data_IF_442537637147
#
_entry.id   IF_442537637147
#
_cell.length_a   1.000
_cell.length_b   1.000
_cell.length_c   1.000
_cell.angle_alpha   90.00
_cell.angle_beta   90.00
_cell.angle_gamma   90.00
#
_symmetry.space_group_name_H-M   'P 1'
#
loop_
_entity.id
_entity.type
_entity.pdbx_description
1 polymer ?
#
# COMPACT_ATOMS: atom_id res chain seq x y z
N UNK A 1 7.07 0.62 -40.98
CA UNK A 1 8.14 -0.10 -40.26
C UNK A 1 8.90 0.84 -39.06
N UNK A 2 9.25 1.86 -39.22
CA UNK A 2 10.01 2.37 -38.09
C UNK A 2 9.60 3.19 -36.79
N UNK A 3 8.15 2.71 -36.80
CA UNK A 3 7.30 2.71 -35.46
C UNK A 3 7.43 1.57 -34.75
N UNK A 4 7.83 0.28 -35.10
CA UNK A 4 7.95 -1.15 -34.21
C UNK A 4 8.85 -0.72 -33.85
N UNK A 5 10.03 -0.90 -34.15
CA UNK A 5 11.70 -0.38 -33.85
C UNK A 5 11.58 0.49 -32.31
N UNK A 6 10.65 1.43 -32.04
CA UNK A 6 10.70 2.51 -31.25
C UNK A 6 10.11 2.30 -29.77
N UNK A 7 8.95 1.15 -30.12
CA UNK A 7 8.48 0.70 -29.40
C UNK A 7 8.86 -0.72 -28.16
N UNK A 8 9.72 -1.28 -29.19
CA UNK A 8 10.50 -2.31 -28.40
C UNK A 8 10.78 -1.95 -27.64
N UNK A 9 11.95 -0.84 -27.22
CA UNK A 9 12.68 -0.77 -25.86
C UNK A 9 11.98 -0.44 -24.98
N UNK A 10 10.60 0.30 -25.09
CA UNK A 10 9.82 0.33 -24.02
C UNK A 10 8.68 -0.69 -23.45
N UNK A 11 8.66 -1.62 -24.30
CA UNK A 11 8.27 -3.03 -23.86
C UNK A 11 9.36 -3.81 -23.21
N UNK A 12 10.10 -3.95 -23.51
CA UNK A 12 11.24 -4.18 -22.70
C UNK A 12 11.50 -3.57 -21.16
N UNK A 13 11.39 -2.29 -21.24
CA UNK A 13 11.78 -1.81 -20.04
C UNK A 13 10.25 -2.07 -19.21
N UNK A 14 8.84 -2.19 -19.45
CA UNK A 14 8.26 -2.46 -19.01
C UNK A 14 8.44 -3.73 -18.39
N UNK A 15 8.98 -4.75 -19.09
CA UNK A 15 8.82 -6.05 -19.06
C UNK A 15 9.59 -6.40 -17.95
N UNK A 16 11.21 -5.66 -17.83
CA UNK A 16 12.07 -5.81 -16.86
C UNK A 16 11.38 -5.44 -15.35
N UNK A 17 10.95 -4.26 -15.55
CA UNK A 17 10.38 -3.15 -14.05
C UNK A 17 9.41 -4.48 -13.60
N UNK A 18 8.62 -5.42 -14.72
CA UNK A 18 7.97 -6.18 -14.18
C UNK A 18 8.37 -7.20 -13.57
N UNK A 19 9.61 -8.21 -13.90
CA UNK A 19 10.30 -8.96 -13.44
C UNK A 19 11.02 -9.26 -11.91
N UNK A 20 10.87 -7.57 -11.66
CA UNK A 20 11.78 -7.20 -10.59
C UNK A 20 10.81 -7.14 -9.49
N UNK A 21 9.42 -7.03 -9.92
CA UNK A 21 8.10 -6.07 -8.90
C UNK A 21 7.75 -7.18 -8.07
N UNK A 22 7.63 -6.34 -6.82
CA UNK A 22 6.47 -7.48 -6.04
C UNK A 22 5.22 -7.02 -5.98
N UNK A 23 5.25 -6.27 -6.23
CA UNK A 23 3.81 -5.41 -6.97
C UNK A 23 3.47 -4.51 -8.00
N UNK A 24 2.40 -4.98 -8.83
CA UNK A 24 1.90 -4.17 -9.57
C UNK A 24 0.63 -4.14 -9.89
N UNK A 25 0.18 -2.29 -10.19
CA UNK A 25 -0.72 -2.08 -9.82
C UNK A 25 -0.91 -1.38 -10.95
N UNK A 26 -3.02 -1.74 -11.51
CA UNK A 26 -3.24 -0.98 -12.73
C UNK A 26 -4.38 -0.24 -11.80
N UNK A 27 -4.58 1.55 -12.07
CA UNK A 27 -4.80 2.34 -11.91
C UNK A 27 -5.31 3.45 -12.71
N UNK A 28 -6.78 3.76 -12.83
CA UNK A 28 -7.22 4.94 -13.64
C UNK A 28 -7.36 6.13 -12.79
N UNK A 29 -6.63 6.67 -13.96
CA UNK A 29 -6.16 8.42 -13.43
C UNK A 29 -7.11 9.37 -14.01
N UNK A 30 -8.41 9.17 -14.50
CA UNK A 30 -9.35 9.91 -14.84
C UNK A 30 -9.55 11.61 -13.68
N UNK A 31 -9.52 12.64 -14.59
CA UNK A 31 -10.53 13.92 -13.95
C UNK A 31 -9.54 14.35 -12.19
N UNK A 32 -7.84 14.04 -12.07
CA UNK A 32 -7.18 14.18 -11.40
C UNK A 32 -6.88 15.56 -12.22
N UNK A 33 -6.93 16.85 -11.38
CA UNK A 33 -6.35 17.98 -11.44
C UNK A 33 -4.78 17.94 -11.51
N UNK A 34 -4.04 18.42 -12.59
CA UNK A 34 -2.28 18.91 -12.55
C UNK A 34 -1.28 18.99 -11.10
N UNK A 35 -2.21 19.55 -9.62
CA UNK A 35 -1.54 19.54 -8.75
C UNK A 35 -1.92 18.17 -7.77
N UNK A 36 -3.41 18.05 -7.98
CA UNK A 36 -3.48 16.29 -6.96
C UNK A 36 -2.36 15.41 -8.02
N UNK A 37 -2.13 15.12 -9.40
CA UNK A 37 -1.50 14.17 -9.47
C UNK A 37 0.11 14.62 -9.50
N UNK A 38 0.76 15.86 -8.97
CA UNK A 38 1.94 16.12 -8.81
C UNK A 38 1.93 15.84 -7.31
N UNK A 39 1.52 15.99 -6.38
CA UNK A 39 1.34 15.84 -5.42
C UNK A 39 2.03 14.25 -4.96
N UNK A 40 0.69 13.48 -5.86
CA UNK A 40 0.35 11.78 -5.24
C UNK A 40 1.60 11.35 -6.33
N UNK A 41 2.46 11.57 -7.07
CA UNK A 41 3.31 11.12 -7.84
C UNK A 41 4.58 11.51 -6.75
N UNK A 42 4.96 12.62 -5.98
CA UNK A 42 5.99 12.94 -5.03
C UNK A 42 5.73 12.23 -4.20
N UNK A 43 4.45 11.41 -3.58
CA UNK A 43 4.49 10.41 -2.60
C UNK A 43 4.81 9.03 -2.61
N UNK A 44 4.27 9.01 -4.24
CA UNK A 44 4.63 7.62 -4.80
C UNK A 44 6.17 7.23 -5.03
N UNK A 45 6.83 8.64 -5.23
CA UNK A 45 8.93 8.32 -5.66
C UNK A 45 9.17 8.73 -4.37
N UNK A 46 8.78 9.39 -3.05
CA UNK A 46 9.11 9.25 -1.82
C UNK A 46 9.18 8.07 -1.04
N UNK A 47 8.34 7.09 -1.26
CA UNK A 47 8.12 5.42 -1.09
C UNK A 47 8.85 4.45 -2.28
N UNK A 48 9.38 5.33 -2.88
CA UNK A 48 10.36 4.10 -3.97
C UNK A 48 9.51 3.40 -5.13
N UNK A 49 7.92 3.68 -5.06
CA UNK A 49 7.05 3.55 -6.26
C UNK A 49 7.42 4.49 -7.56
N UNK A 50 7.60 3.39 -9.02
CA UNK A 50 7.45 3.67 -10.10
C UNK A 50 5.87 3.73 -10.81
N UNK A 51 5.84 5.29 -10.88
CA UNK A 51 4.12 5.44 -11.10
C UNK A 51 4.49 6.14 -12.67
N UNK A 52 4.26 5.38 -13.66
CA UNK A 52 4.61 5.54 -15.32
C UNK A 52 2.85 5.25 -16.20
N UNK A 53 2.36 5.83 -17.25
CA UNK A 53 1.30 6.24 -17.95
C UNK A 53 2.19 5.84 -18.87
N UNK A 54 1.61 4.21 -19.38
CA UNK A 54 2.04 3.71 -20.58
C UNK A 54 0.78 3.77 -21.65
N UNK A 55 0.89 3.18 -22.89
CA UNK A 55 -0.11 2.84 -23.97
C UNK A 55 -0.76 1.17 -23.99
N UNK A 56 -2.08 1.54 -23.48
CA UNK A 56 -2.80 -0.28 -23.35
C UNK A 56 -2.51 -1.19 -23.92
N UNK A 57 -2.07 -0.91 -25.57
CA UNK A 57 -1.32 -1.70 -26.36
C UNK A 57 0.17 -2.18 -25.90
N UNK A 58 0.88 -1.03 -25.65
CA UNK A 58 2.56 -1.48 -24.93
C UNK A 58 2.36 -2.36 -23.60
N UNK A 59 1.34 -2.08 -22.14
CA UNK A 59 1.38 -2.78 -22.13
C UNK A 59 0.63 -4.25 -22.08
N UNK A 60 -0.51 -4.27 -22.61
CA UNK A 60 -0.54 -5.63 -23.07
C UNK A 60 0.38 -6.53 -23.78
N UNK A 61 1.11 -5.78 -24.52
CA UNK A 61 2.45 -6.84 -25.23
C UNK A 61 3.51 -7.28 -24.05
N UNK A 62 4.07 -6.17 -22.92
CA UNK A 62 4.62 -6.67 -22.32
C UNK A 62 4.15 -7.52 -21.00
N UNK A 63 2.76 -7.17 -20.82
CA UNK A 63 2.15 -8.69 -19.79
C UNK A 63 2.13 -10.32 -20.35
N UNK A 64 1.58 -10.17 -21.51
CA UNK A 64 1.98 -11.94 -22.71
C UNK A 64 2.83 -12.12 -22.19
N UNK A 65 2.79 -13.35 -21.18
CA UNK A 65 3.92 -14.06 -21.30
C UNK A 65 4.81 -14.12 -19.77
N UNK A 66 3.48 -13.25 -18.74
CA UNK A 66 4.37 -12.84 -17.32
C UNK A 66 3.14 -12.85 -17.10
N UNK A 67 3.02 -13.06 -15.45
CA UNK A 67 2.35 -13.46 -13.93
C UNK A 67 1.18 -11.95 -14.09
N UNK A 68 1.15 -11.36 -15.41
CA UNK A 68 0.39 -9.88 -15.38
C UNK A 68 -0.58 -10.31 -16.22
N UNK A 69 -0.68 -11.39 -17.12
CA UNK A 69 -1.80 -11.61 -18.14
C UNK A 69 -3.12 -11.52 -17.41
N UNK A 70 -3.48 -11.99 -16.41
CA UNK A 70 -5.28 -11.59 -15.85
C UNK A 70 -5.63 -10.09 -16.10
N UNK A 71 -4.32 -9.10 -15.94
CA UNK A 71 -4.62 -7.27 -15.65
C UNK A 71 -5.00 -7.15 -17.33
N UNK A 72 -4.68 -7.86 -18.42
CA UNK A 72 -4.93 -7.15 -20.30
C UNK A 72 -5.94 -6.61 -19.72
N UNK A 73 -7.22 -7.85 -19.68
CA UNK A 73 -8.94 -7.99 -19.55
C UNK A 73 -9.18 -6.54 -19.06
N UNK A 74 -8.82 -6.04 -18.13
CA UNK A 74 -8.78 -4.92 -17.13
C UNK A 74 -8.04 -3.45 -18.06
N UNK A 75 -7.25 -3.73 -19.35
CA UNK A 75 -6.71 -2.30 -19.74
C UNK A 75 -8.04 -1.30 -20.91
N UNK A 76 -8.90 -1.21 -20.23
CA UNK A 76 -9.84 -0.27 -20.66
C UNK A 76 -9.74 1.27 -19.90
N UNK A 77 -9.64 2.20 -20.69
CA UNK A 77 -9.56 3.73 -20.48
C UNK A 77 -8.05 3.96 -20.29
N UNK A 78 -7.93 5.10 -19.54
CA UNK A 78 -6.77 5.62 -19.54
C UNK A 78 -6.00 5.06 -18.28
N UNK A 79 -5.17 4.41 -18.25
CA UNK A 79 -4.26 3.43 -17.25
C UNK A 79 -2.82 4.05 -17.27
N UNK A 80 -2.66 3.90 -15.67
CA UNK A 80 -1.42 4.13 -15.15
C UNK A 80 -0.74 3.18 -14.43
N UNK A 81 0.37 2.61 -14.42
CA UNK A 81 1.27 1.21 -14.28
C UNK A 81 1.96 2.07 -12.78
N UNK A 82 1.48 1.19 -11.41
CA UNK A 82 2.23 1.93 -10.55
C UNK A 82 3.25 0.68 -9.81
N UNK A 83 4.83 0.59 -9.88
CA UNK A 83 5.07 -1.28 -9.72
C UNK A 83 6.10 -1.01 -8.56
N UNK A 84 6.68 -1.43 -7.31
CA UNK A 84 6.93 -1.59 -6.37
C UNK A 84 8.02 -2.35 -6.11
N UNK A 85 9.17 -2.92 -6.21
CA UNK A 85 10.10 -3.31 -6.00
C UNK A 85 10.57 -4.08 -4.72
N UNK A 86 10.44 -3.89 -3.39
CA UNK A 86 10.39 -4.20 -2.32
C UNK A 86 9.53 -3.99 -1.51
N UNK A 87 8.66 -3.08 -1.33
CA UNK A 87 7.11 -3.37 -0.38
C UNK A 87 6.26 -3.28 -0.92
N UNK A 88 5.75 -4.77 -1.23
CA UNK A 88 4.15 -5.13 -2.48
C UNK A 88 2.62 -4.65 -1.96
N UNK A 89 2.59 -3.86 -0.93
CA UNK A 89 1.41 -2.69 0.10
C UNK A 89 1.75 -1.50 -0.40
N UNK A 90 3.01 -1.39 -0.31
CA UNK A 90 3.44 0.47 -0.43
C UNK A 90 2.96 1.49 -1.46
N UNK A 91 2.60 0.85 -2.92
CA UNK A 91 1.83 1.38 -3.75
C UNK A 91 0.17 1.13 -3.35
N UNK A 92 -0.41 0.47 -2.39
CA UNK A 92 -2.00 0.44 -2.61
C UNK A 92 -2.01 0.98 -1.40
N UNK A 93 -1.42 1.01 -1.00
CA UNK A 93 -1.40 1.97 0.59
C UNK A 93 -1.83 3.64 0.29
N UNK A 94 -0.50 4.10 -0.53
CA UNK A 94 -0.85 5.19 -0.95
C UNK A 94 -1.64 5.75 -2.12
N UNK A 95 -2.24 5.01 -3.11
CA UNK A 95 -3.19 4.97 -3.86
C UNK A 95 -4.85 4.90 -3.00
N UNK A 96 -5.11 4.00 -2.85
CA UNK A 96 -6.16 3.96 -1.61
C UNK A 96 -6.20 4.88 -1.10
N UNK A 97 -5.67 5.91 -0.58
CA UNK A 97 -5.59 7.13 0.30
C UNK A 97 -6.04 7.83 -0.55
N UNK A 98 -5.29 8.09 -1.77
CA UNK A 98 -5.66 8.95 -3.06
C UNK A 98 -7.28 8.62 -3.87
N UNK A 99 -7.47 7.20 -3.66
CA UNK A 99 -8.61 6.85 -4.14
C UNK A 99 -10.31 6.94 -3.42
N UNK A 100 -9.64 7.15 -2.01
CA UNK A 100 -10.60 7.68 -0.64
C UNK A 100 -10.64 9.65 -0.62
N UNK A 101 -9.94 10.09 -1.26
CA UNK A 101 -10.35 11.36 -1.61
C UNK A 101 -10.71 12.08 -2.76
N UNK A 102 -9.98 11.77 -3.67
CA UNK A 102 -10.77 11.74 -5.18
C UNK A 102 -11.57 10.25 -5.86
N UNK A 103 -12.78 10.60 -5.83
CA UNK A 103 -13.86 9.72 -6.51
C UNK A 103 -13.06 9.48 -8.14
N UNK A 104 -12.80 10.39 -8.89
CA UNK A 104 -12.38 10.37 -9.97
C UNK A 104 -11.12 9.26 -10.11
N UNK A 105 -10.45 8.52 -9.23
CA UNK A 105 -9.20 8.15 -9.08
C UNK A 105 -9.71 6.43 -8.29
N UNK A 106 -9.57 5.69 -9.32
CA UNK A 106 -10.29 3.79 -9.13
C UNK A 106 -8.69 3.32 -9.47
N UNK A 107 -8.35 2.54 -8.26
CA UNK A 107 -7.55 1.06 -8.42
C UNK A 107 -8.74 0.05 -8.85
N UNK A 108 -8.03 0.04 -10.59
CA UNK A 108 -9.30 -1.62 -10.78
C UNK A 108 -8.60 -2.71 -10.57
N UNK A 109 -7.57 -3.15 -10.58
CA UNK A 109 -6.62 -4.40 -10.53
C UNK A 109 -5.43 -4.49 -10.04
N UNK A 110 -4.84 -5.64 -9.70
CA UNK A 110 -3.49 -5.41 -9.39
C UNK A 110 -2.66 -6.86 -9.17
N UNK A 111 -1.25 -7.40 -9.09
CA UNK A 111 -1.02 -8.21 -9.09
C UNK A 111 0.08 -7.96 -7.39
N UNK A 112 -0.04 -8.45 -6.13
CA UNK A 112 0.41 -8.84 -5.29
C UNK A 112 1.63 -9.86 -4.70
N UNK A 113 2.89 -10.22 -4.99
CA UNK A 113 3.26 -11.50 -4.83
C UNK A 113 2.82 -12.66 -5.65
N UNK A 114 2.37 -12.03 -6.87
CA UNK A 114 2.07 -13.30 -7.57
C UNK A 114 0.82 -13.58 -7.65
N UNK A 115 0.24 -12.71 -6.60
CA UNK A 115 -1.17 -12.97 -6.45
C UNK A 115 -2.50 -12.16 -7.27
N UNK A 116 -3.31 -12.37 -8.19
CA UNK A 116 -3.95 -11.41 -8.72
C UNK A 116 -4.94 -10.81 -7.75
N UNK A 117 -5.25 -9.39 -7.54
CA UNK A 117 -6.63 -8.92 -6.51
C UNK A 117 -7.20 -7.76 -7.32
N UNK A 118 -8.23 -7.62 -7.42
CA UNK A 118 -9.36 -6.69 -7.66
C UNK A 118 -10.06 -6.33 -6.66
N UNK A 119 -10.82 -4.69 -7.28
CA UNK A 119 -11.76 -4.15 -6.68
C UNK A 119 -11.76 -4.36 -4.79
N UNK A 120 -12.50 -4.63 -4.16
CA UNK A 120 -12.77 -4.70 -2.64
C UNK A 120 -11.41 -5.24 -2.13
N UNK A 121 -10.66 -6.37 -2.77
CA UNK A 121 -9.68 -7.04 -2.00
C UNK A 121 -8.21 -6.50 -2.24
N UNK A 122 -8.66 -5.02 -3.40
CA UNK A 122 -7.14 -3.84 -3.06
C UNK A 122 -7.21 -3.30 -2.02
N UNK A 123 -8.53 -2.95 -1.44
CA UNK A 123 -8.76 -2.05 -0.36
C UNK A 123 -8.63 -3.03 0.89
N UNK A 124 -8.45 -4.18 0.96
CA UNK A 124 -8.20 -4.94 2.31
C UNK A 124 -7.06 -5.10 1.73
N UNK A 125 -5.77 -5.13 1.07
CA UNK A 125 -4.53 -5.07 0.77
C UNK A 125 -3.99 -3.41 1.55
N UNK A 126 -4.80 -2.63 0.76
CA UNK A 126 -3.91 -1.04 1.12
C UNK A 126 -4.27 -0.89 3.19
N UNK A 127 -4.85 -1.54 3.49
CA UNK A 127 -4.65 -1.50 5.14
C UNK A 127 -3.60 -2.09 5.62
N UNK A 128 -3.20 -3.12 5.21
CA UNK A 128 -1.90 -3.77 5.57
C UNK A 128 -0.59 -2.04 6.19
N UNK A 129 -0.51 -2.93 7.27
CA UNK A 129 0.95 -1.94 7.74
C UNK A 129 2.24 -2.60 7.00
N UNK A 130 2.90 -1.29 6.66
CA UNK A 130 4.49 -1.55 6.44
C UNK A 130 5.12 -3.11 7.48
N UNK A 131 5.63 -3.30 6.70
CA UNK A 131 6.60 -4.71 7.50
C UNK A 131 7.55 -3.78 8.85
N UNK A 132 7.62 -3.23 8.80
CA UNK A 132 8.59 -2.59 10.21
C UNK A 132 7.37 -2.28 11.54
N UNK A 133 6.15 -1.51 10.85
CA UNK A 133 4.63 -1.94 11.78
C UNK A 133 4.33 -2.97 12.36
N UNK A 134 4.19 -4.06 11.47
CA UNK A 134 3.89 -5.48 11.52
C UNK A 134 4.99 -6.03 12.84
N UNK A 135 5.87 -5.89 12.04
CA UNK A 135 7.20 -6.34 13.14
C UNK A 135 7.16 -6.09 14.98
N UNK A 136 7.04 -4.35 15.15
CA UNK A 136 6.81 -3.63 16.20
C UNK A 136 5.21 -3.83 16.62
N UNK A 137 3.99 -4.24 15.86
CA UNK A 137 3.15 -4.90 16.56
C UNK A 137 3.28 -6.25 17.14
N UNK A 138 3.96 -7.02 16.32
CA UNK A 138 4.21 -8.32 16.74
C UNK A 138 4.95 -8.45 18.42
N UNK A 139 6.47 -7.48 18.31
CA UNK A 139 7.43 -7.29 19.45
C UNK A 139 6.35 -6.87 20.54
N UNK A 140 5.57 -5.95 20.25
CA UNK A 140 4.62 -5.22 21.31
C UNK A 140 3.48 -6.41 21.93
N UNK A 141 2.88 -6.73 21.50
CA UNK A 141 2.13 -7.70 21.49
C UNK A 141 2.66 -9.06 22.13
N UNK A 142 4.04 -9.43 22.17
CA UNK A 142 4.68 -10.07 22.88
C UNK A 142 4.92 -9.94 24.41
N UNK A 143 5.19 -8.25 24.56
CA UNK A 143 5.54 -7.46 25.18
C UNK A 143 4.33 -7.01 26.54
N UNK A 144 2.77 -7.48 26.15
CA UNK A 144 2.00 -6.84 26.41
C UNK A 144 1.54 -7.39 27.75
N UNK A 145 1.73 -8.77 28.22
CA UNK A 145 1.28 -9.26 29.29
C UNK A 145 2.27 -8.86 30.55
N UNK A 146 3.79 -8.71 29.97
CA UNK A 146 4.58 -7.91 30.96
C UNK A 146 3.49 -6.80 31.55
N UNK A 147 3.67 -5.69 30.41
CA UNK A 147 3.31 -4.57 30.41
C UNK A 147 1.70 -4.28 31.17
N UNK A 148 1.19 -5.23 31.14
CA UNK A 148 -0.26 -5.13 31.45
C UNK A 148 -0.39 -5.60 32.93
N UNK A 149 1.10 -6.76 33.58
CA UNK A 149 0.81 -7.10 34.61
C UNK A 149 1.30 -6.10 35.57
N UNK A 150 2.43 -5.52 35.14
CA UNK A 150 3.19 -4.25 35.69
C UNK A 150 2.14 -2.65 35.89
N UNK A 151 1.37 -2.47 34.80
CA UNK A 151 0.29 -1.47 35.09
C UNK A 151 -0.50 -1.92 36.02
N UNK A 152 -1.18 -2.97 36.05
CA UNK A 152 -2.06 -3.26 37.04
C UNK A 152 -1.38 -3.30 38.76
N UNK A 153 -0.56 -4.06 38.85
CA UNK A 153 0.12 -3.82 39.85
C UNK A 153 0.63 -2.32 40.53
N UNK A 154 0.95 -1.45 39.60
CA UNK A 154 1.12 -0.11 40.04
C UNK A 154 -0.39 0.55 40.39
N UNK A 155 -1.33 0.04 39.56
CA UNK A 155 -3.07 0.58 39.79
C UNK A 155 -3.32 0.34 41.24
N UNK A 156 -3.06 -1.14 41.50
CA UNK A 156 -3.36 -1.27 42.98
C UNK A 156 -2.59 -0.62 44.13
N UNK A 157 -1.38 -0.75 43.78
CA UNK A 157 -0.05 -0.01 44.60
C UNK A 157 -1.32 2.07 44.67
N UNK A 158 -1.38 2.43 43.54
CA UNK A 158 -2.13 3.97 43.66
C UNK A 158 -3.21 3.87 44.18
N UNK A 159 -3.87 2.75 44.16
CA UNK A 159 -5.46 2.51 44.87
C UNK A 159 -5.19 2.31 46.49
N UNK A 160 -4.30 1.23 46.90
CA UNK A 160 -4.17 1.30 48.54
C UNK A 160 -3.24 2.28 48.93
N UNK A 161 -2.56 3.30 48.33
CA UNK A 161 -1.76 4.08 48.40
C UNK A 161 -2.43 5.68 48.89
N UNK A 162 -3.56 5.43 47.99
CA UNK A 162 -4.67 6.54 48.21
C UNK A 162 -5.95 5.99 49.36
N UNK A 163 -6.10 5.15 49.76
CA UNK A 163 -6.88 4.24 50.85
C UNK A 163 -5.69 4.56 52.26
N UNK A 164 -4.62 4.77 52.05
CA UNK A 164 -4.20 4.77 53.23
C UNK A 164 -4.82 6.12 54.25
N UNK A 165 -4.67 7.41 53.59
CA UNK A 165 -4.92 8.74 53.97
C UNK A 165 -6.33 8.89 54.60
N UNK A 166 -7.04 7.97 53.96
CA UNK A 166 -8.42 8.35 54.46
C UNK A 166 -9.02 7.44 55.48
N UNK A 167 -8.48 6.55 56.25
CA UNK A 167 -8.44 5.67 57.41
C UNK A 167 -7.26 6.23 58.29
N UNK A 168 -6.59 6.75 58.36
CA UNK A 168 -5.71 7.68 59.22
C UNK A 168 -7.02 8.87 59.66
N UNK A 169 -7.46 8.96 58.51
CA UNK A 169 -8.38 10.80 59.28
C UNK A 169 -9.87 10.68 59.77
N UNK A 170 -10.27 8.90 59.61
CA UNK A 170 -10.98 8.77 60.36
C UNK A 170 -11.36 7.93 61.76
N UNK A 171 -10.07 7.75 62.30
CA UNK A 171 -9.59 7.32 64.11
C UNK A 171 -8.95 8.90 64.61
N UNK A 172 -9.17 9.91 63.70
CA UNK A 172 -8.91 10.99 64.86
C UNK A 172 -9.71 12.09 64.82
#
# INVERSE_FOLDING_TARGET
>A
MAKVELKQPIVQEIGEQIKDAQSVLLVQYLGLTVEQDTAMRKELREAGVAYKVYKNTMMNLAFKGTDCEPLVEKLEGPNALAIHKEDPTAAARILAKYAKQYKCFNMIAGIVEGKYVEGEALDEVSRIPTRDELLARLFGSMQSPIANFARVIKQIAEKDGEAAPAEAAAEA
#
